data_IF_183640906464
#
_entry.id   IF_183640906464
#
_cell.length_a   1.000
_cell.length_b   1.000
_cell.length_c   1.000
_cell.angle_alpha   90.00
_cell.angle_beta   90.00
_cell.angle_gamma   90.00
#
_symmetry.space_group_name_H-M   'P 1'
#
loop_
_entity.id
_entity.type
_entity.pdbx_description
1 polymer ?
#
# COMPACT_ATOMS: atom_id res chain seq x y z
N UNK A 1 43.22 -79.96 35.73
CA UNK A 1 42.98 -79.58 34.46
C UNK A 1 42.56 -77.81 34.89
N UNK A 2 43.33 -77.02 34.41
CA UNK A 2 42.74 -75.59 34.80
C UNK A 2 41.35 -75.41 33.33
N UNK A 3 40.36 -75.03 33.92
CA UNK A 3 39.21 -74.76 33.47
C UNK A 3 39.03 -73.15 32.47
N UNK A 4 39.91 -73.10 31.33
CA UNK A 4 39.79 -72.17 30.65
C UNK A 4 38.35 -71.37 30.86
N UNK A 5 37.98 -70.20 31.43
CA UNK A 5 37.08 -69.60 31.40
C UNK A 5 36.28 -69.14 30.23
N UNK A 6 35.16 -69.97 30.27
CA UNK A 6 34.30 -68.85 28.57
C UNK A 6 34.44 -68.13 28.70
N UNK A 7 34.62 -67.53 26.95
CA UNK A 7 34.91 -66.65 26.57
C UNK A 7 33.59 -65.59 26.57
N UNK A 8 33.40 -64.68 26.74
CA UNK A 8 31.25 -63.71 27.26
C UNK A 8 30.95 -63.93 25.98
N UNK A 9 29.67 -64.46 25.62
CA UNK A 9 28.99 -64.51 24.56
C UNK A 9 29.46 -62.80 23.66
N UNK A 10 29.40 -63.41 22.28
CA UNK A 10 29.39 -61.39 21.74
C UNK A 10 28.12 -60.85 21.64
N UNK A 11 28.43 -59.31 21.66
CA UNK A 11 26.46 -58.59 21.61
C UNK A 11 25.86 -59.09 20.46
N UNK A 12 24.85 -58.92 20.57
CA UNK A 12 23.83 -58.79 19.52
C UNK A 12 23.34 -58.21 18.13
N UNK A 13 24.40 -57.97 17.17
CA UNK A 13 23.97 -57.02 16.25
C UNK A 13 23.10 -56.21 15.89
N UNK A 14 21.86 -56.75 16.33
CA UNK A 14 20.42 -56.17 16.32
C UNK A 14 21.20 -54.99 16.94
N UNK A 15 20.78 -55.63 18.82
CA UNK A 15 20.90 -54.99 19.66
C UNK A 15 22.26 -53.51 19.75
N UNK A 16 23.25 -53.87 19.27
CA UNK A 16 23.69 -53.13 19.13
C UNK A 16 23.64 -51.65 18.15
N UNK A 17 23.30 -52.09 17.02
CA UNK A 17 22.51 -51.78 16.06
C UNK A 17 21.39 -50.04 16.30
N UNK A 18 20.89 -51.45 17.06
CA UNK A 18 19.35 -50.25 17.82
C UNK A 18 20.04 -49.05 18.81
N UNK A 19 21.31 -49.86 19.50
CA UNK A 19 21.91 -48.49 20.57
C UNK A 19 22.59 -47.94 20.07
N UNK A 20 22.97 -47.78 18.54
CA UNK A 20 23.70 -47.11 17.83
C UNK A 20 22.92 -45.60 17.24
N UNK A 21 21.50 -46.36 17.16
CA UNK A 21 20.15 -45.37 16.52
C UNK A 21 19.97 -44.78 17.43
N UNK A 22 19.82 -45.24 18.46
CA UNK A 22 19.29 -44.31 19.80
C UNK A 22 19.96 -42.72 19.61
N UNK A 23 21.18 -43.25 19.98
CA UNK A 23 22.56 -42.25 20.08
C UNK A 23 22.52 -41.44 19.16
N UNK A 24 22.02 -42.01 18.01
CA UNK A 24 22.18 -40.81 16.37
C UNK A 24 20.98 -40.02 16.69
N UNK A 25 20.10 -40.46 17.18
CA UNK A 25 18.65 -39.67 17.50
C UNK A 25 18.70 -38.61 18.39
N UNK A 26 19.15 -38.85 19.58
CA UNK A 26 19.18 -38.34 20.88
C UNK A 26 20.29 -37.09 20.22
N UNK A 27 20.91 -36.75 19.55
CA UNK A 27 22.06 -36.17 18.94
C UNK A 27 21.38 -35.56 18.15
N UNK A 28 20.59 -36.31 17.15
CA UNK A 28 19.94 -35.32 15.95
C UNK A 28 19.09 -34.11 16.55
N UNK A 29 18.49 -34.78 17.65
CA UNK A 29 17.14 -34.05 18.75
C UNK A 29 18.16 -32.57 19.50
N UNK A 30 19.11 -33.20 20.15
CA UNK A 30 19.75 -32.21 20.67
C UNK A 30 20.61 -31.12 19.71
N UNK A 31 20.77 -31.80 18.52
CA UNK A 31 21.15 -30.36 17.06
C UNK A 31 20.18 -29.65 16.73
N UNK A 32 18.62 -30.39 15.97
CA UNK A 32 18.17 -29.60 16.27
C UNK A 32 17.29 -28.53 16.89
N UNK A 33 17.64 -28.74 18.40
CA UNK A 33 17.03 -28.14 19.88
C UNK A 33 18.15 -26.62 19.70
N UNK A 34 19.49 -26.94 19.44
CA UNK A 34 20.73 -26.08 19.31
C UNK A 34 20.56 -25.01 18.41
N UNK A 35 20.13 -25.39 16.86
CA UNK A 35 19.80 -25.09 15.74
C UNK A 35 18.67 -23.72 15.82
N UNK A 36 17.70 -23.93 16.50
CA UNK A 36 16.38 -22.98 16.75
C UNK A 36 16.60 -22.57 17.70
N UNK A 37 17.83 -21.41 17.76
CA UNK A 37 18.20 -20.24 18.83
C UNK A 37 16.83 -18.87 18.68
N UNK A 38 16.49 -18.76 19.51
CA UNK A 38 15.27 -17.26 19.41
C UNK A 38 16.32 -16.10 19.28
N UNK A 39 16.07 -15.05 18.28
CA UNK A 39 16.63 -13.95 18.35
C UNK A 39 15.79 -12.83 18.75
N UNK A 40 16.34 -11.77 19.47
CA UNK A 40 15.93 -10.46 19.43
C UNK A 40 16.50 -9.33 19.58
N UNK A 41 15.81 -8.65 17.98
CA UNK A 41 15.95 -7.72 17.57
C UNK A 41 15.75 -6.06 18.26
N UNK A 42 16.44 -4.79 18.20
CA UNK A 42 15.58 -3.78 18.16
C UNK A 42 14.44 -3.24 17.44
N UNK A 43 14.65 -4.10 16.12
CA UNK A 43 13.42 -4.22 15.14
C UNK A 43 12.26 -5.53 15.71
N UNK A 44 12.47 -6.21 16.17
CA UNK A 44 11.36 -7.41 16.56
C UNK A 44 12.29 -8.70 17.01
N UNK A 45 11.43 -9.81 17.12
CA UNK A 45 11.71 -11.24 17.54
C UNK A 45 11.69 -12.52 16.57
N UNK A 46 12.38 -13.48 16.36
CA UNK A 46 12.23 -14.08 15.96
C UNK A 46 12.13 -15.57 16.87
N UNK A 47 11.27 -16.31 17.14
CA UNK A 47 11.23 -17.34 18.43
C UNK A 47 10.62 -18.22 17.59
N UNK A 48 11.42 -19.67 17.94
CA UNK A 48 11.36 -21.12 17.60
C UNK A 48 10.25 -21.79 18.82
N UNK A 49 9.27 -22.54 18.15
CA UNK A 49 8.67 -23.04 19.31
C UNK A 49 8.35 -24.61 18.96
N UNK A 50 8.60 -25.54 19.74
CA UNK A 50 7.94 -26.85 19.52
C UNK A 50 6.61 -26.73 19.13
N UNK A 51 6.45 -26.70 17.65
CA UNK A 51 4.89 -26.81 17.07
C UNK A 51 4.66 -28.27 16.96
N UNK A 52 5.24 -29.25 16.88
CA UNK A 52 4.45 -30.97 17.59
C UNK A 52 5.47 -32.11 17.28
N UNK A 53 5.65 -32.88 17.20
CA UNK A 53 5.85 -34.27 17.29
C UNK A 53 5.45 -35.47 15.84
N UNK A 54 7.01 -35.48 15.14
CA UNK A 54 6.86 -37.02 14.20
C UNK A 54 7.81 -37.66 14.69
N UNK A 55 6.94 -39.13 14.61
CA UNK A 55 7.45 -40.52 14.90
C UNK A 55 8.13 -41.38 14.04
N UNK A 56 9.42 -41.44 14.59
CA UNK A 56 10.28 -42.52 14.14
C UNK A 56 9.95 -43.91 14.29
N UNK A 57 10.28 -44.68 13.72
CA UNK A 57 10.18 -46.18 14.13
C UNK A 57 11.40 -46.48 13.73
N UNK A 58 12.63 -47.46 14.46
CA UNK A 58 13.71 -47.84 14.26
C UNK A 58 13.52 -49.66 13.42
N UNK A 59 14.54 -50.23 13.28
CA UNK A 59 14.59 -51.36 12.63
C UNK A 59 14.15 -52.63 13.55
N UNK A 60 14.39 -52.46 14.90
CA UNK A 60 13.72 -53.36 16.19
C UNK A 60 12.59 -52.80 16.36
N UNK A 61 11.60 -52.19 15.87
CA UNK A 61 10.10 -51.78 16.20
C UNK A 61 9.92 -50.48 17.40
N UNK A 62 11.29 -50.23 17.93
CA UNK A 62 11.32 -48.98 19.09
C UNK A 62 10.55 -47.91 17.89
N UNK A 63 10.04 -46.90 19.04
CA UNK A 63 9.25 -46.05 18.38
C UNK A 63 10.03 -44.18 19.44
N UNK A 64 10.34 -43.38 18.36
CA UNK A 64 11.39 -42.07 19.19
C UNK A 64 10.31 -40.89 18.32
N UNK A 65 9.80 -39.84 18.98
CA UNK A 65 9.16 -38.41 19.12
C UNK A 65 10.23 -37.45 18.81
N UNK A 66 10.22 -37.08 17.49
CA UNK A 66 11.19 -36.41 17.14
C UNK A 66 10.46 -34.81 17.03
N UNK A 67 10.91 -33.86 17.80
CA UNK A 67 10.43 -32.55 17.77
C UNK A 67 10.06 -31.92 16.31
N UNK A 68 9.25 -31.05 16.10
CA UNK A 68 9.16 -30.29 15.11
C UNK A 68 9.22 -28.74 15.43
N UNK A 69 9.96 -27.67 14.51
CA UNK A 69 9.78 -26.41 15.14
C UNK A 69 8.79 -25.86 14.30
N UNK A 70 8.22 -24.42 14.60
CA UNK A 70 7.80 -23.33 13.63
C UNK A 70 8.07 -22.31 14.42
N UNK A 71 8.48 -21.18 13.23
CA UNK A 71 9.51 -19.54 13.66
C UNK A 71 8.20 -18.73 13.77
N UNK A 72 7.73 -18.11 14.80
CA UNK A 72 7.37 -17.15 14.65
C UNK A 72 7.76 -15.31 14.82
N UNK A 73 7.63 -15.00 13.83
CA UNK A 73 8.33 -13.37 13.73
C UNK A 73 7.52 -12.23 14.32
N UNK A 74 7.77 -11.41 15.12
CA UNK A 74 7.01 -10.19 15.66
C UNK A 74 8.06 -8.86 15.44
N UNK A 75 7.15 -7.99 14.95
CA UNK A 75 7.83 -6.76 15.03
C UNK A 75 7.88 -5.98 16.61
N UNK A 76 8.93 -5.19 16.69
CA UNK A 76 8.77 -3.60 18.11
C UNK A 76 7.51 -3.34 17.71
N UNK A 77 7.24 -3.14 18.89
CA UNK A 77 6.22 -1.80 18.76
C UNK A 77 5.69 -0.97 17.91
N UNK A 78 6.79 -0.26 17.52
CA UNK A 78 7.77 0.62 16.65
C UNK A 78 6.89 0.38 15.15
N UNK A 79 7.70 -0.50 14.87
CA UNK A 79 7.62 -1.09 13.41
C UNK A 79 6.05 -1.75 13.12
N UNK A 80 5.27 -2.15 14.31
CA UNK A 80 3.85 -2.75 14.12
C UNK A 80 2.97 -1.97 13.89
N UNK A 81 3.49 -0.56 14.44
CA UNK A 81 2.26 1.01 14.06
C UNK A 81 3.09 1.22 12.61
N UNK A 82 4.15 1.23 12.02
CA UNK A 82 4.87 1.90 11.21
C UNK A 82 4.15 0.63 9.83
N UNK A 83 3.90 -0.62 10.08
CA UNK A 83 3.50 -1.48 9.39
C UNK A 83 2.24 -1.59 9.64
N UNK A 84 1.13 -1.38 10.25
CA UNK A 84 -0.42 -1.25 10.80
C UNK A 84 -0.87 0.07 9.90
N UNK A 85 0.38 1.21 9.86
CA UNK A 85 -0.01 2.45 9.27
C UNK A 85 0.16 2.55 7.48
N UNK A 86 1.40 1.47 7.47
CA UNK A 86 1.64 1.03 5.60
C UNK A 86 0.54 0.40 5.09
N UNK A 87 0.17 -0.47 6.18
CA UNK A 87 -1.29 -1.16 5.28
C UNK A 87 -2.60 -0.59 5.30
N UNK A 88 -2.45 0.57 6.37
CA UNK A 88 -4.05 1.27 6.28
C UNK A 88 -4.11 2.40 5.19
N UNK A 89 -2.38 2.67 4.93
CA UNK A 89 -2.31 3.76 3.92
C UNK A 89 -2.44 2.90 2.87
N UNK A 90 -1.75 1.78 2.20
CA UNK A 90 -1.78 1.12 1.22
C UNK A 90 -3.77 0.81 0.80
N UNK A 91 -4.66 0.18 1.89
CA UNK A 91 -6.10 0.31 1.49
C UNK A 91 -6.71 1.56 1.55
N UNK A 92 -5.91 2.71 2.17
CA UNK A 92 -6.68 3.90 1.70
C UNK A 92 -6.48 4.47 -0.05
N UNK A 93 -5.11 3.84 -0.58
CA UNK A 93 -4.63 4.23 -1.49
C UNK A 93 -5.63 3.31 -2.44
N UNK A 94 -5.36 2.30 -1.71
CA UNK A 94 -6.18 1.30 -2.99
C UNK A 94 -7.94 1.73 -2.98
N UNK A 95 -8.43 2.31 -2.08
CA UNK A 95 -9.92 2.89 -1.70
C UNK A 95 -9.96 3.97 -2.86
N UNK A 96 -9.05 5.20 -2.35
CA UNK A 96 -8.69 6.26 -3.18
C UNK A 96 -8.60 5.81 -4.74
N UNK A 97 -7.87 4.74 -5.09
CA UNK A 97 -7.39 4.41 -6.62
C UNK A 97 -8.94 3.80 -7.13
N UNK A 98 -9.72 2.85 -6.25
CA UNK A 98 -10.94 2.94 -6.77
C UNK A 98 -11.86 3.42 -7.06
N UNK A 99 -11.99 4.35 -5.86
CA UNK A 99 -13.14 5.73 -6.21
C UNK A 99 -13.08 6.61 -7.54
N UNK A 100 -11.55 6.90 -7.84
CA UNK A 100 -10.98 7.94 -8.64
C UNK A 100 -11.10 6.73 -10.34
N UNK A 101 -10.98 5.55 -9.88
CA UNK A 101 -11.26 4.59 -11.06
C UNK A 101 -12.47 4.48 -11.49
N UNK A 102 -13.26 4.61 -10.31
CA UNK A 102 -15.21 5.12 -10.40
C UNK A 102 -15.34 6.14 -11.07
N UNK A 103 -14.87 7.44 -10.76
CA UNK A 103 -15.03 8.65 -11.50
C UNK A 103 -14.63 8.66 -13.03
N UNK A 104 -13.64 8.18 -13.17
CA UNK A 104 -12.85 8.23 -14.68
C UNK A 104 -13.67 7.59 -15.71
N UNK A 105 -14.08 5.95 -14.83
CA UNK A 105 -14.98 5.62 -15.75
C UNK A 105 -16.44 6.16 -16.19
N UNK A 106 -17.09 6.51 -14.78
CA UNK A 106 -18.29 7.70 -15.28
C UNK A 106 -17.93 8.58 -16.41
N UNK A 107 -16.53 9.29 -16.53
CA UNK A 107 -16.01 10.52 -17.29
C UNK A 107 -15.87 9.64 -18.46
N UNK A 108 -15.11 8.64 -18.88
CA UNK A 108 -15.02 8.05 -19.87
C UNK A 108 -16.06 7.23 -20.31
N UNK A 109 -17.28 7.22 -19.57
CA UNK A 109 -18.60 6.09 -20.19
C UNK A 109 -19.26 7.33 -20.74
N UNK A 110 -19.31 8.71 -20.14
CA UNK A 110 -19.80 9.27 -21.03
C UNK A 110 -19.07 10.15 -21.89
N UNK A 111 -19.75 10.46 -23.20
CA UNK A 111 -19.04 11.77 -23.72
C UNK A 111 -19.14 13.06 -23.30
N UNK A 112 -18.24 13.69 -23.44
CA UNK A 112 -17.77 15.14 -23.31
C UNK A 112 -19.47 15.86 -23.92
N UNK A 113 -20.18 16.73 -23.07
CA UNK A 113 -21.19 17.41 -23.26
C UNK A 113 -20.53 18.75 -23.88
N UNK A 114 -20.08 18.76 -25.35
CA UNK A 114 -19.94 20.16 -25.95
C UNK A 114 -21.11 20.98 -26.71
N UNK A 115 -22.34 20.60 -25.96
CA UNK A 115 -23.74 21.21 -26.01
C UNK A 115 -23.45 22.23 -26.09
N UNK A 116 -24.01 23.47 -26.77
CA UNK A 116 -24.40 24.79 -27.05
C UNK A 116 -24.80 25.27 -25.64
N UNK A 117 -25.89 24.50 -25.36
CA UNK A 117 -26.86 24.65 -24.22
C UNK A 117 -25.87 23.87 -22.56
N UNK A 118 -24.89 23.59 -22.78
CA UNK A 118 -23.94 23.50 -21.55
C UNK A 118 -22.72 24.23 -21.59
N UNK A 119 -22.47 24.38 -22.93
CA UNK A 119 -21.30 25.46 -23.08
C UNK A 119 -21.65 26.96 -22.69
N UNK A 120 -23.01 26.94 -22.83
CA UNK A 120 -23.59 28.25 -22.32
C UNK A 120 -24.23 28.68 -21.23
N UNK A 121 -24.04 27.16 -20.82
CA UNK A 121 -24.67 27.20 -18.80
C UNK A 121 -22.73 27.31 -17.82
N UNK A 122 -22.08 27.15 -18.53
CA UNK A 122 -20.66 27.15 -18.05
C UNK A 122 -20.25 28.49 -17.95
N UNK A 123 -20.26 29.01 -19.34
CA UNK A 123 -20.27 30.30 -19.68
C UNK A 123 -21.37 31.12 -18.46
N UNK A 124 -22.57 31.05 -18.41
CA UNK A 124 -23.49 31.42 -17.35
C UNK A 124 -22.80 31.68 -15.92
N UNK A 125 -22.58 30.67 -15.57
CA UNK A 125 -22.02 30.21 -14.01
C UNK A 125 -20.85 30.91 -13.22
N UNK A 126 -19.68 30.80 -14.42
CA UNK A 126 -18.37 31.26 -14.22
C UNK A 126 -17.87 32.20 -14.41
N UNK A 127 -18.60 33.14 -15.48
CA UNK A 127 -17.45 34.35 -16.35
C UNK A 127 -18.91 35.31 -16.44
N UNK A 128 -20.10 35.10 -16.90
CA UNK A 128 -21.28 36.14 -16.47
C UNK A 128 -21.66 37.09 -15.16
N UNK A 129 -21.32 36.39 -14.43
CA UNK A 129 -21.79 36.86 -13.01
C UNK A 129 -20.85 38.15 -12.67
N UNK A 130 -19.17 38.13 -13.04
CA UNK A 130 -17.64 38.97 -12.94
C UNK A 130 -18.36 40.15 -14.33
N UNK A 131 -18.54 39.66 -15.45
CA UNK A 131 -18.87 40.59 -16.62
C UNK A 131 -20.38 41.15 -16.30
N UNK A 132 -20.99 40.98 -15.80
CA UNK A 132 -22.79 41.94 -15.79
C UNK A 132 -21.95 42.60 -14.47
N UNK A 133 -21.21 42.62 -13.33
CA UNK A 133 -21.05 42.88 -12.36
C UNK A 133 -19.62 43.78 -12.56
N UNK A 134 -18.60 44.35 -13.64
CA UNK A 134 -18.19 44.86 -13.97
C UNK A 134 -19.16 46.18 -15.28
N UNK A 135 -20.20 46.06 -15.82
CA UNK A 135 -21.03 46.81 -16.90
C UNK A 135 -22.15 47.44 -15.47
N UNK A 136 -22.09 47.05 -14.47
CA UNK A 136 -23.19 47.63 -13.63
C UNK A 136 -22.43 48.53 -12.95
N UNK A 137 -20.66 48.65 -12.59
CA UNK A 137 -20.24 49.81 -12.33
C UNK A 137 -19.62 50.96 -13.29
N UNK A 138 -19.58 50.12 -14.64
CA UNK A 138 -19.28 51.11 -15.20
C UNK A 138 -20.81 51.89 -16.16
N UNK A 139 -21.78 52.00 -15.75
CA UNK A 139 -23.08 52.35 -15.70
C UNK A 139 -23.47 52.98 -14.85
N UNK A 140 -23.05 52.79 -13.27
CA UNK A 140 -22.92 54.17 -12.19
C UNK A 140 -22.09 54.96 -12.28
N UNK A 141 -20.91 54.71 -13.00
CA UNK A 141 -19.97 55.71 -13.02
C UNK A 141 -20.24 56.63 -14.45
N UNK A 142 -21.33 56.63 -15.98
CA UNK A 142 -21.26 56.87 -15.92
C UNK A 142 -22.60 57.75 -15.55
N UNK A 143 -23.50 57.56 -14.94
CA UNK A 143 -24.62 58.36 -14.68
C UNK A 143 -23.89 59.13 -13.70
N UNK A 144 -22.98 58.78 -12.79
CA UNK A 144 -22.46 60.25 -11.64
C UNK A 144 -21.54 61.17 -12.90
N UNK A 145 -20.89 60.74 -13.97
CA UNK A 145 -20.44 61.80 -15.06
C UNK A 145 -21.42 62.42 -15.47
N UNK A 146 -22.42 62.31 -16.08
CA UNK A 146 -23.42 62.50 -16.69
C UNK A 146 -23.97 63.58 -15.35
N UNK A 147 -24.28 63.16 -13.93
CA UNK A 147 -24.92 64.19 -13.23
C UNK A 147 -24.06 65.12 -12.93
N UNK A 148 -22.67 64.69 -12.35
CA UNK A 148 -21.39 66.00 -12.64
C UNK A 148 -21.19 67.35 -13.47
N UNK A 149 -21.91 66.73 -14.87
CA UNK A 149 -22.28 67.74 -16.11
C UNK A 149 -23.37 68.51 -15.88
N UNK A 150 -24.56 68.54 -15.19
CA UNK A 150 -25.61 68.77 -15.11
C UNK A 150 -26.69 68.14 -15.73
N UNK A 151 -26.77 66.75 -16.12
CA UNK A 151 -26.92 66.17 -17.27
C UNK A 151 -27.86 65.42 -16.54
N UNK A 152 -29.44 65.58 -16.31
CA UNK A 152 -30.00 65.04 -15.16
C UNK A 152 -30.86 64.21 -15.73
N UNK A 153 -31.44 62.93 -15.18
CA UNK A 153 -31.78 62.00 -15.77
C UNK A 153 -33.40 62.34 -16.17
N UNK A 154 -33.65 61.44 -17.30
CA UNK A 154 -35.07 61.79 -17.60
C UNK A 154 -34.38 62.88 -19.17
N UNK A 155 -33.02 63.37 -19.05
CA UNK A 155 -33.47 64.82 -20.43
C UNK A 155 -33.00 63.91 -21.73
N UNK A 156 -32.94 64.35 -22.76
CA UNK A 156 -33.03 64.04 -24.06
C UNK A 156 -31.66 63.45 -24.21
N UNK A 157 -30.50 64.29 -23.64
CA UNK A 157 -28.70 64.03 -23.20
C UNK A 157 -28.61 62.49 -22.57
N UNK A 158 -29.24 62.34 -21.14
CA UNK A 158 -29.27 60.99 -20.78
C UNK A 158 -29.47 59.99 -21.48
N UNK A 159 -30.60 60.04 -21.79
CA UNK A 159 -31.19 59.30 -22.46
C UNK A 159 -30.77 58.21 -24.19
N UNK A 160 -30.08 59.70 -24.92
CA UNK A 160 -29.04 59.63 -25.42
C UNK A 160 -27.90 58.76 -25.01
N UNK A 161 -27.44 59.69 -23.89
CA UNK A 161 -25.83 58.31 -23.51
C UNK A 161 -26.21 57.03 -23.16
N UNK A 162 -27.24 56.73 -22.59
CA UNK A 162 -27.48 55.65 -21.49
C UNK A 162 -27.99 54.70 -22.56
N UNK A 163 -28.55 55.15 -23.94
CA UNK A 163 -28.72 54.06 -25.66
C UNK A 163 -27.47 53.87 -25.52
N UNK A 164 -26.54 54.65 -26.23
CA UNK A 164 -25.26 54.10 -26.62
C UNK A 164 -24.45 53.48 -25.57
N UNK A 165 -24.33 53.80 -24.21
CA UNK A 165 -23.91 52.98 -23.57
C UNK A 165 -24.45 51.31 -23.61
N UNK A 166 -26.01 51.23 -23.64
CA UNK A 166 -26.30 49.75 -23.89
C UNK A 166 -26.32 49.50 -25.05
N UNK A 167 -26.30 50.07 -26.16
CA UNK A 167 -26.07 49.15 -27.69
C UNK A 167 -24.05 49.37 -27.27
N UNK A 168 -23.07 49.72 -26.49
CA UNK A 168 -22.06 48.72 -26.90
C UNK A 168 -21.96 47.98 -25.54
N UNK A 169 -23.02 47.96 -24.52
CA UNK A 169 -22.78 47.13 -23.64
C UNK A 169 -23.09 45.52 -24.58
N UNK A 170 -24.30 45.72 -25.40
CA UNK A 170 -24.85 44.52 -26.19
C UNK A 170 -23.95 43.99 -27.24
N UNK A 171 -23.02 44.67 -27.76
CA UNK A 171 -22.00 44.66 -28.53
C UNK A 171 -20.98 43.83 -27.95
N UNK A 172 -20.26 44.34 -27.20
CA UNK A 172 -19.68 43.82 -25.79
C UNK A 172 -19.86 42.70 -25.38
N UNK A 173 -21.84 42.24 -24.91
CA UNK A 173 -21.63 40.52 -24.59
C UNK A 173 -21.46 39.73 -25.55
N UNK A 174 -21.70 40.55 -26.96
CA UNK A 174 -21.59 39.46 -27.91
C UNK A 174 -20.01 38.93 -28.58
N UNK A 175 -19.48 39.75 -28.37
CA UNK A 175 -18.23 39.66 -28.55
C UNK A 175 -17.63 38.74 -27.94
N UNK A 176 -17.87 38.71 -26.57
CA UNK A 176 -17.44 38.32 -25.07
C UNK A 176 -18.32 36.99 -24.62
N UNK A 177 -19.22 36.71 -25.33
CA UNK A 177 -19.92 35.01 -25.65
C UNK A 177 -19.03 34.28 -26.51
N UNK A 178 -18.88 35.08 -28.10
CA UNK A 178 -17.92 34.04 -28.72
C UNK A 178 -16.60 33.96 -28.33
N UNK A 179 -16.32 34.61 -27.47
CA UNK A 179 -14.50 34.67 -27.14
C UNK A 179 -14.77 33.63 -26.08
N UNK A 180 -15.71 33.37 -24.81
CA UNK A 180 -15.52 32.69 -23.69
C UNK A 180 -16.21 31.19 -23.90
N UNK A 181 -16.83 31.34 -24.90
CA UNK A 181 -17.70 29.97 -25.94
C UNK A 181 -16.65 28.79 -25.88
N UNK A 182 -15.41 29.38 -27.00
CA UNK A 182 -13.73 28.68 -27.10
C UNK A 182 -13.34 27.98 -26.31
N UNK A 183 -13.08 29.17 -24.93
CA UNK A 183 -12.35 29.16 -23.85
C UNK A 183 -13.05 27.91 -22.89
N UNK A 184 -14.54 27.73 -22.50
CA UNK A 184 -15.79 26.99 -21.98
C UNK A 184 -15.10 25.41 -22.07
N UNK A 185 -14.88 25.60 -24.19
CA UNK A 185 -14.73 23.88 -24.33
C UNK A 185 -13.30 23.62 -23.85
N UNK A 186 -12.24 24.58 -24.09
CA UNK A 186 -11.01 24.27 -23.66
C UNK A 186 -11.17 24.00 -22.06
N UNK A 187 -11.75 24.69 -21.07
CA UNK A 187 -12.17 24.63 -20.14
C UNK A 187 -12.24 23.24 -19.36
N UNK A 188 -13.75 22.97 -20.38
CA UNK A 188 -14.17 21.42 -19.93
C UNK A 188 -12.92 20.35 -20.51
N UNK A 189 -12.90 20.59 -21.43
CA UNK A 189 -11.64 19.24 -21.60
C UNK A 189 -10.67 18.99 -20.65
N UNK A 190 -10.15 20.53 -20.12
CA UNK A 190 -8.68 20.15 -18.99
C UNK A 190 -9.69 19.58 -17.87
N UNK A 191 -10.48 20.17 -17.03
CA UNK A 191 -10.99 19.68 -16.12
C UNK A 191 -11.05 17.78 -16.01
N UNK A 192 -11.38 17.81 -17.64
CA UNK A 192 -11.49 16.15 -17.56
C UNK A 192 -10.19 15.35 -17.70
N UNK A 193 -9.00 16.09 -17.79
CA UNK A 193 -7.61 15.61 -18.35
C UNK A 193 -6.96 15.42 -16.25
N UNK A 194 -7.02 16.76 -15.36
CA UNK A 194 -7.10 16.49 -13.77
C UNK A 194 -7.18 15.10 -13.14
N UNK A 195 -8.29 14.15 -13.57
CA UNK A 195 -8.00 13.24 -12.41
C UNK A 195 -7.86 11.98 -13.51
N UNK A 196 -7.30 12.30 -14.64
CA UNK A 196 -6.08 11.35 -14.87
C UNK A 196 -5.25 11.32 -14.66
N UNK A 197 -4.73 12.54 -14.46
CA UNK A 197 -3.17 12.28 -14.13
C UNK A 197 -3.19 12.62 -12.20
N UNK A 198 -3.38 12.49 -11.81
CA UNK A 198 -3.57 12.44 -10.24
C UNK A 198 -3.60 10.52 -9.97
N UNK A 199 -4.52 10.03 -10.63
CA UNK A 199 -4.06 8.13 -10.28
C UNK A 199 -2.40 7.64 -11.21
N UNK A 200 -2.03 8.49 -11.79
CA UNK A 200 -0.46 8.06 -12.12
C UNK A 200 0.42 8.39 -11.51
N UNK A 201 0.30 9.38 -10.31
CA UNK A 201 0.83 9.91 -9.13
C UNK A 201 0.83 8.77 -7.88
N UNK A 202 -0.46 8.45 -7.62
CA UNK A 202 -1.03 8.09 -6.15
C UNK A 202 -0.02 6.42 -6.76
N UNK A 203 -0.25 5.63 -7.66
CA UNK A 203 -0.02 4.08 -7.87
C UNK A 203 1.72 4.31 -7.37
N UNK A 204 2.59 4.85 -7.19
CA UNK A 204 4.19 4.79 -7.38
C UNK A 204 4.74 4.81 -5.68
N UNK A 205 3.76 4.54 -4.38
CA UNK A 205 4.50 4.52 -3.29
C UNK A 205 4.49 3.39 -2.28
N UNK A 206 5.59 3.61 -1.67
CA UNK A 206 6.61 2.97 -1.16
C UNK A 206 6.62 1.33 -0.42
N UNK A 207 7.24 0.74 -0.51
CA UNK A 207 7.52 -0.40 0.19
C UNK A 207 7.91 -0.50 1.48
N UNK A 208 7.35 -1.19 2.37
CA UNK A 208 7.61 -1.61 3.97
C UNK A 208 8.83 -2.76 3.94
N UNK A 209 10.28 -2.46 4.58
CA UNK A 209 11.40 -3.21 4.90
C UNK A 209 10.96 -4.16 5.62
N UNK A 210 11.48 -5.57 5.79
CA UNK A 210 11.14 -6.43 6.90
C UNK A 210 12.07 -6.55 7.71
N UNK A 211 12.10 -7.11 8.90
CA UNK A 211 13.57 -6.90 10.02
C UNK A 211 13.97 -8.29 9.50
N UNK A 212 15.42 -7.60 9.60
CA UNK A 212 16.76 -9.03 9.13
C UNK A 212 17.12 -9.29 10.69
N UNK A 213 16.73 -10.61 10.27
CA UNK A 213 17.55 -11.60 11.06
C UNK A 213 18.51 -12.43 11.09
N UNK A 214 19.30 -12.74 12.36
CA UNK A 214 21.27 -13.38 11.67
C UNK A 214 20.92 -14.60 11.51
N UNK A 215 22.19 -15.40 10.56
CA UNK A 215 21.88 -16.32 10.65
C UNK A 215 22.60 -17.32 11.98
N UNK A 216 21.64 -17.97 12.74
CA UNK A 216 22.25 -19.26 14.18
C UNK A 216 23.51 -19.66 14.28
N UNK A 217 24.66 -19.46 14.50
CA UNK A 217 25.52 -20.76 14.41
C UNK A 217 24.85 -22.07 14.54
N UNK A 218 25.19 -23.06 13.62
CA UNK A 218 24.89 -24.40 13.81
C UNK A 218 26.07 -24.78 14.89
N UNK A 219 25.67 -24.92 15.78
CA UNK A 219 26.89 -26.15 16.66
C UNK A 219 26.63 -27.68 16.11
N UNK A 220 26.85 -28.61 15.59
CA UNK A 220 26.67 -29.69 15.44
C UNK A 220 27.56 -30.73 16.63
N UNK A 221 26.60 -31.25 17.30
CA UNK A 221 27.06 -32.44 18.49
C UNK A 221 27.84 -33.62 17.76
N UNK A 222 28.96 -34.13 17.68
CA UNK A 222 29.27 -35.41 17.07
C UNK A 222 28.35 -36.58 17.75
N UNK A 223 28.04 -37.43 17.13
CA UNK A 223 27.42 -39.11 17.35
C UNK A 223 28.31 -39.56 18.00
N UNK A 224 28.56 -40.28 19.31
CA UNK A 224 29.40 -41.19 19.65
C UNK A 224 28.94 -42.62 18.88
N UNK A 225 30.38 -43.40 18.95
CA UNK A 225 30.36 -44.73 18.21
C UNK A 225 29.80 -45.41 19.55
N UNK A 226 28.82 -45.80 19.61
CA UNK A 226 28.13 -46.64 20.84
C UNK A 226 28.05 -48.16 20.22
N UNK A 227 28.25 -48.45 19.41
CA UNK A 227 28.29 -49.98 17.99
C UNK A 227 29.88 -50.06 18.67
N UNK A 228 30.93 -49.43 18.37
CA UNK A 228 32.00 -49.59 18.64
C UNK A 228 32.51 -49.91 20.10
N UNK A 229 31.78 -49.16 21.07
CA UNK A 229 31.95 -49.35 22.31
C UNK A 229 31.46 -50.41 23.11
N UNK A 230 30.41 -50.80 22.52
CA UNK A 230 29.71 -51.92 22.77
C UNK A 230 30.66 -53.32 22.30
N UNK A 231 31.35 -53.25 21.27
CA UNK A 231 32.06 -54.49 21.17
C UNK A 231 33.18 -54.32 21.61
N UNK A 232 33.93 -53.00 22.07
CA UNK A 232 35.25 -53.52 23.10
C UNK A 232 35.17 -54.22 23.78
N UNK A 233 33.82 -53.80 24.40
CA UNK A 233 33.67 -54.80 26.14
C UNK A 233 33.85 -56.15 26.08
N UNK A 234 33.82 -56.76 25.06
CA UNK A 234 33.67 -57.89 25.20
C UNK A 234 35.21 -59.04 24.66
#
# INVERSE_FOLDING_TARGET
MVSTPKAPKAPDPTQTAAAQTATNVDTAIANAGLSHTNQHTPDGSLEYKVSGYQTMTDQNGKTYKLPTYSAYQTYSPENQAIYDQTQQTQLGLSKLANDQTQKVSGILGTNVDLSAGNVDKYVNDHWRSGFDNQWDREQASLDQSLADKGIAMGSAAYDNAMRDFTTRKQAAVDQYLGDMYSNAQNSILTERNQPLNEISALMSGSQVNQPNYVNTPTTQLPTVDQAGLINENF
#
